data_IF_752274942372
#
_entry.id   IF_752274942372
#
_cell.length_a   1.000
_cell.length_b   1.000
_cell.length_c   1.000
_cell.angle_alpha   90.00
_cell.angle_beta   90.00
_cell.angle_gamma   90.00
#
_symmetry.space_group_name_H-M   'P 1'
#
loop_
_entity.id
_entity.type
_entity.pdbx_description
1 polymer ?
#
# COMPACT_ATOMS: atom_id res chain seq x y z
N UNK A 1 14.65 -16.66 -1.91
CA UNK A 1 15.34 -15.53 -2.31
C UNK A 1 14.71 -15.18 -3.77
N UNK A 2 14.45 -13.96 -3.96
CA UNK A 2 13.94 -13.46 -5.61
C UNK A 2 15.44 -12.81 -6.28
N UNK A 3 15.37 -13.63 -7.69
CA UNK A 3 16.91 -13.90 -8.28
C UNK A 3 16.90 -12.87 -9.39
N UNK A 4 15.19 -13.09 -10.01
CA UNK A 4 14.88 -12.50 -11.17
C UNK A 4 13.46 -12.17 -11.59
N UNK A 5 13.92 -11.21 -12.63
CA UNK A 5 12.09 -11.02 -13.28
C UNK A 5 11.21 -11.78 -12.94
N UNK A 6 11.63 -13.14 -13.62
CA UNK A 6 10.78 -14.23 -13.87
C UNK A 6 10.24 -14.53 -12.92
N UNK A 7 11.09 -14.53 -11.35
CA UNK A 7 11.00 -14.69 -10.42
C UNK A 7 9.94 -14.36 -9.56
N UNK A 8 9.68 -12.85 -9.57
CA UNK A 8 8.95 -11.88 -9.35
C UNK A 8 7.64 -11.92 -10.04
N UNK A 9 7.22 -12.37 -11.48
CA UNK A 9 6.22 -12.36 -12.21
C UNK A 9 5.94 -14.30 -11.65
N UNK A 10 6.60 -14.81 -11.45
CA UNK A 10 6.08 -16.12 -11.00
C UNK A 10 5.32 -15.84 -9.69
N UNK A 11 6.23 -15.19 -8.79
CA UNK A 11 5.35 -15.26 -7.41
C UNK A 11 3.76 -14.93 -7.85
N UNK A 12 3.85 -13.24 -8.49
CA UNK A 12 2.45 -12.64 -9.01
C UNK A 12 1.41 -13.71 -8.75
N UNK A 13 1.74 -14.61 -10.22
CA UNK A 13 0.82 -15.20 -10.67
C UNK A 13 0.09 -15.81 -9.48
N UNK A 14 0.87 -16.48 -8.51
CA UNK A 14 0.13 -17.38 -7.33
C UNK A 14 -0.98 -16.52 -6.72
N UNK A 15 -0.73 -15.06 -6.30
CA UNK A 15 -1.29 -14.07 -5.73
C UNK A 15 -2.83 -13.50 -6.30
N UNK A 16 -2.89 -13.76 -7.35
CA UNK A 16 -3.97 -12.75 -8.02
C UNK A 16 -5.38 -13.06 -7.66
N UNK A 17 -5.81 -11.75 -6.96
CA UNK A 17 -6.85 -12.39 -6.04
C UNK A 17 -8.32 -12.25 -6.92
N UNK A 18 -8.33 -11.53 -8.49
CA UNK A 18 -9.31 -11.88 -9.34
C UNK A 18 -9.53 -13.44 -9.17
N UNK A 19 -8.53 -13.88 -9.35
CA UNK A 19 -8.70 -15.52 -9.46
C UNK A 19 -8.25 -16.55 -8.23
N UNK A 20 -8.41 -16.10 -7.18
CA UNK A 20 -8.16 -16.66 -5.54
C UNK A 20 -9.06 -17.86 -5.78
N UNK A 21 -10.49 -17.83 -5.96
CA UNK A 21 -10.87 -18.64 -5.70
C UNK A 21 -11.00 -19.75 -7.10
N UNK A 22 -10.72 -19.56 -8.59
CA UNK A 22 -10.22 -20.67 -9.39
C UNK A 22 -9.00 -20.87 -9.01
N UNK A 23 -7.86 -20.47 -8.08
CA UNK A 23 -6.90 -21.19 -7.72
C UNK A 23 -6.29 -21.77 -6.75
N UNK A 24 -7.36 -20.83 -5.59
CA UNK A 24 -7.49 -21.73 -4.67
C UNK A 24 -8.60 -22.31 -4.17
N UNK A 25 -9.82 -22.03 -4.35
CA UNK A 25 -10.83 -22.12 -3.98
C UNK A 25 -11.73 -21.98 -2.76
N UNK A 26 -10.86 -20.64 -2.42
CA UNK A 26 -11.21 -20.21 -1.12
C UNK A 26 -11.55 -18.15 -1.43
N UNK A 27 -12.81 -18.41 -0.53
CA UNK A 27 -12.88 -16.59 -0.38
C UNK A 27 -11.94 -15.86 0.28
N UNK A 28 -12.05 -14.57 0.09
CA UNK A 28 -11.51 -13.58 0.66
C UNK A 28 -11.89 -12.56 1.21
N UNK A 29 -11.69 -12.03 2.53
CA UNK A 29 -12.68 -11.20 2.92
C UNK A 29 -11.47 -10.25 3.30
N UNK A 30 -11.78 -9.22 3.00
CA UNK A 30 -10.39 -7.63 3.43
C UNK A 30 -11.43 -6.84 3.89
N UNK A 31 -10.69 -6.31 5.13
CA UNK A 31 -11.50 -5.04 6.11
C UNK A 31 -10.78 -4.07 6.53
N UNK A 32 -11.14 -2.93 5.93
CA UNK A 32 -10.30 -1.62 5.81
C UNK A 32 -9.36 -1.67 6.83
N UNK A 33 -7.83 -1.25 6.51
CA UNK A 33 -7.44 -1.20 8.33
C UNK A 33 -6.52 0.31 7.75
N UNK A 34 -7.15 1.06 7.15
CA UNK A 34 -6.68 2.88 7.61
C UNK A 34 -7.15 3.55 8.99
N UNK A 35 -6.43 4.42 9.35
CA UNK A 35 -6.85 4.82 10.34
C UNK A 35 -8.36 5.73 10.44
N UNK A 36 -9.13 5.55 9.74
CA UNK A 36 -10.13 6.26 10.56
C UNK A 36 -10.97 4.63 10.72
N UNK A 37 -11.18 3.76 9.49
CA UNK A 37 -11.63 2.32 10.00
C UNK A 37 -10.99 1.92 11.16
N UNK A 38 -9.87 1.98 11.59
CA UNK A 38 -8.93 1.18 12.78
C UNK A 38 -9.59 1.99 14.33
N UNK A 39 -9.95 2.99 13.82
CA UNK A 39 -10.16 4.08 15.07
C UNK A 39 -11.64 3.45 14.97
N UNK A 40 -12.50 2.54 14.06
CA UNK A 40 -13.62 2.70 14.68
C UNK A 40 -13.75 1.08 14.60
N UNK A 41 -12.91 0.40 15.38
CA UNK A 41 -12.73 -1.53 15.55
C UNK A 41 -12.45 -2.22 14.37
N UNK A 42 -12.07 -1.61 13.40
CA UNK A 42 -11.89 -2.72 12.17
C UNK A 42 -10.74 -3.65 12.73
N UNK A 43 -9.73 -3.50 13.31
CA UNK A 43 -8.72 -4.44 13.54
C UNK A 43 -9.36 -5.61 15.12
N UNK A 44 -10.20 -5.63 15.53
CA UNK A 44 -11.66 -6.23 16.35
C UNK A 44 -12.30 -7.17 15.29
N UNK A 45 -12.53 -6.32 14.07
CA UNK A 45 -13.61 -6.89 13.16
C UNK A 45 -12.58 -8.48 12.31
N UNK A 46 -11.05 -7.92 12.39
CA UNK A 46 -10.37 -8.54 11.50
C UNK A 46 -10.47 -9.70 12.51
N UNK A 47 -9.84 -9.82 13.90
CA UNK A 47 -10.12 -10.89 14.73
C UNK A 47 -11.18 -11.85 15.01
N UNK A 48 -12.38 -11.11 15.09
CA UNK A 48 -13.72 -11.86 14.72
C UNK A 48 -13.58 -12.59 13.91
N UNK A 49 -13.19 -12.06 12.68
CA UNK A 49 -13.43 -13.17 11.45
C UNK A 49 -12.82 -14.46 11.85
N UNK A 50 -11.50 -13.77 11.70
CA UNK A 50 -10.44 -15.15 11.88
C UNK A 50 -10.99 -15.90 12.93
N UNK A 51 -11.32 -15.67 14.17
CA UNK A 51 -12.00 -16.57 15.16
C UNK A 51 -13.14 -17.39 14.73
N UNK A 52 -13.78 -16.62 14.43
CA UNK A 52 -15.29 -17.45 13.79
C UNK A 52 -14.75 -18.22 12.82
N UNK A 53 -14.46 -17.97 11.90
CA UNK A 53 -13.59 -18.80 10.68
C UNK A 53 -12.84 -20.17 11.69
N UNK A 54 -12.43 -19.83 12.09
CA UNK A 54 -11.26 -21.21 13.06
C UNK A 54 -12.22 -21.59 13.57
N UNK A 55 -13.18 -21.58 14.75
CA UNK A 55 -14.42 -22.25 15.31
C UNK A 55 -14.92 -22.74 14.67
N UNK A 56 -15.11 -22.54 13.07
CA UNK A 56 -16.41 -23.13 11.72
C UNK A 56 -15.60 -24.37 10.97
N UNK A 57 -14.34 -24.14 11.52
CA UNK A 57 -13.20 -25.10 10.89
C UNK A 57 -13.62 -24.57 9.30
N UNK A 58 -13.74 -23.70 9.02
CA UNK A 58 -13.76 -22.79 8.01
C UNK A 58 -12.20 -22.39 7.56
N UNK A 59 -11.42 -22.02 7.76
CA UNK A 59 -10.30 -21.39 7.51
C UNK A 59 -9.31 -22.12 6.29
N UNK A 60 -10.10 -23.59 5.67
CA UNK A 60 -9.46 -23.89 4.44
C UNK A 60 -10.28 -23.61 3.54
N UNK A 61 -11.99 -22.80 3.44
CA UNK A 61 -12.68 -21.96 2.76
C UNK A 61 -12.77 -20.60 2.52
N UNK A 62 -11.90 -19.71 3.67
CA UNK A 62 -11.86 -18.39 3.78
C UNK A 62 -10.68 -18.03 4.52
N UNK A 63 -10.46 -16.87 4.23
CA UNK A 63 -9.45 -16.20 4.83
C UNK A 63 -9.80 -14.60 4.94
N UNK A 64 -9.34 -14.06 6.20
CA UNK A 64 -9.74 -12.69 6.57
C UNK A 64 -8.72 -12.06 6.78
N UNK A 65 -8.28 -10.41 6.00
CA UNK A 65 -6.90 -10.10 5.66
C UNK A 65 -7.00 -8.34 6.17
N UNK A 66 -6.01 -7.81 6.46
CA UNK A 66 -6.70 -5.94 6.20
C UNK A 66 -6.25 -5.98 4.78
N UNK A 67 -6.95 -4.41 4.98
CA UNK A 67 -6.30 -3.76 3.44
C UNK A 67 -6.17 -2.40 3.42
N UNK A 68 -5.63 -2.17 2.64
CA UNK A 68 -5.13 -0.30 2.78
C UNK A 68 -6.60 0.38 2.53
N UNK A 69 -6.87 1.96 2.64
CA UNK A 69 -8.22 2.74 2.78
C UNK A 69 -8.98 2.56 1.34
N UNK A 70 -9.74 2.17 1.74
CA UNK A 70 -10.82 2.54 0.40
C UNK A 70 -11.35 3.82 -0.01
N UNK A 71 -11.16 4.95 0.96
CA UNK A 71 -11.79 5.95 0.39
C UNK A 71 -12.61 6.51 1.30
N UNK A 72 -13.55 5.98 1.70
CA UNK A 72 -14.93 6.03 1.91
C UNK A 72 -15.05 5.78 3.76
N UNK A 73 -14.64 6.53 4.34
CA UNK A 73 -14.30 6.72 5.94
C UNK A 73 -15.68 7.05 6.37
N UNK A 74 -16.54 7.49 5.52
CA UNK A 74 -17.84 8.23 6.42
C UNK A 74 -18.75 6.82 6.76
N UNK A 75 -18.08 6.00 5.61
CA UNK A 75 -18.95 4.53 5.56
C UNK A 75 -18.40 3.28 5.58
N UNK A 76 -17.07 3.52 6.99
CA UNK A 76 -16.17 2.73 7.60
C UNK A 76 -17.31 1.97 9.09
N UNK A 77 -16.55 1.03 9.37
CA UNK A 77 -15.80 0.10 8.87
C UNK A 77 -16.08 -0.37 7.61
N UNK A 78 -15.24 -0.58 6.52
CA UNK A 78 -15.58 -1.45 4.78
C UNK A 78 -15.18 -3.18 5.17
N UNK A 79 -16.26 -3.79 4.94
CA UNK A 79 -15.90 -5.64 4.39
C UNK A 79 -15.87 -5.75 2.98
N UNK A 80 -15.01 -6.05 2.21
CA UNK A 80 -15.20 -6.28 0.92
C UNK A 80 -14.97 -7.90 1.18
N UNK A 81 -15.59 -8.69 0.56
CA UNK A 81 -15.86 -10.31 -0.01
C UNK A 81 -15.57 -10.57 -1.72
N UNK A 82 -14.43 -11.43 -2.22
CA UNK A 82 -14.10 -12.11 -2.79
C UNK A 82 -14.31 -13.17 -3.24
N UNK A 83 -14.60 -13.92 -4.62
CA UNK A 83 -14.96 -13.42 -5.94
C UNK A 83 -16.09 -12.60 -5.63
N UNK A 84 -16.93 -12.76 -5.20
CA UNK A 84 -18.46 -12.18 -5.37
C UNK A 84 -18.11 -10.65 -5.53
N UNK A 85 -17.57 -9.64 -5.16
CA UNK A 85 -16.75 -8.36 -4.98
C UNK A 85 -18.24 -7.56 -4.34
N UNK A 86 -18.69 -8.20 -3.19
CA UNK A 86 -19.54 -7.72 -2.33
C UNK A 86 -18.70 -6.43 -1.12
N UNK A 87 -19.76 -5.62 -1.13
CA UNK A 87 -19.07 -4.23 -0.54
C UNK A 87 -19.73 -4.02 0.52
N UNK A 88 -19.26 -4.27 2.06
CA UNK A 88 -20.32 -3.90 3.19
C UNK A 88 -19.91 -2.39 3.56
N UNK A 89 -20.79 -1.68 4.16
CA UNK A 89 -20.24 -0.42 4.98
C UNK A 89 -21.17 -0.63 6.48
N UNK A 90 -20.23 0.16 7.13
CA UNK A 90 -20.69 0.04 8.35
C UNK A 90 -20.74 -1.23 9.47
N UNK A 91 -19.49 -1.66 8.85
CA UNK A 91 -19.34 -3.73 9.70
C UNK A 91 -18.90 -2.50 11.00
N UNK A 92 -19.72 -3.90 11.84
CA UNK A 92 -19.67 -3.70 13.27
C UNK A 92 -18.77 -5.20 13.64
N UNK A 93 -18.66 -5.16 14.87
CA UNK A 93 -17.90 -7.27 15.58
C UNK A 93 -19.16 -7.67 15.40
N UNK A 94 -20.32 -7.33 16.20
CA UNK A 94 -21.51 -8.25 15.78
C UNK A 94 -22.46 -8.56 14.37
N UNK A 95 -21.61 -8.01 12.89
CA UNK A 95 -22.25 -8.53 11.79
C UNK A 95 -21.15 -9.35 11.10
N UNK A 96 -20.50 -9.89 12.08
CA UNK A 96 -19.31 -10.81 11.35
C UNK A 96 -19.83 -12.37 11.25
N UNK A 97 -20.72 -12.57 12.43
CA UNK A 97 -21.83 -13.93 12.94
C UNK A 97 -22.37 -14.04 11.29
N UNK A 98 -23.17 -12.57 10.61
CA UNK A 98 -24.37 -12.70 9.61
C UNK A 98 -23.73 -12.75 8.28
N UNK A 99 -22.37 -12.02 8.27
CA UNK A 99 -21.73 -12.64 6.99
C UNK A 99 -20.91 -13.78 6.96
N UNK A 100 -20.80 -14.37 8.17
CA UNK A 100 -20.10 -15.80 7.81
C UNK A 100 -21.16 -16.85 7.72
N UNK A 101 -22.21 -16.48 8.44
CA UNK A 101 -23.15 -17.65 8.20
C UNK A 101 -24.25 -17.59 6.87
N UNK A 102 -24.70 -16.26 6.42
CA UNK A 102 -25.41 -16.01 5.37
C UNK A 102 -24.69 -15.60 4.36
N UNK A 103 -23.86 -15.03 3.89
CA UNK A 103 -22.60 -15.03 2.87
C UNK A 103 -22.27 -15.89 2.81
N UNK A 104 -21.04 -16.45 3.31
CA UNK A 104 -20.01 -17.17 3.16
C UNK A 104 -20.73 -18.61 3.12
N UNK A 105 -21.28 -19.15 3.54
CA UNK A 105 -21.75 -20.42 4.31
C UNK A 105 -23.25 -20.83 2.86
N UNK A 106 -24.01 -19.98 3.18
CA UNK A 106 -25.13 -19.90 2.08
C UNK A 106 -25.63 -19.26 0.70
N UNK A 107 -24.23 -18.37 0.95
CA UNK A 107 -24.58 -17.66 -0.58
C UNK A 107 -25.28 -16.28 -0.78
N UNK A 108 -25.62 -15.78 0.55
CA UNK A 108 -27.18 -15.01 0.73
C UNK A 108 -26.46 -13.47 0.85
N UNK A 109 -26.29 -12.50 0.57
CA UNK A 109 -26.05 -11.31 0.61
C UNK A 109 -26.07 -10.54 2.16
N UNK A 110 -25.97 -10.06 2.54
CA UNK A 110 -26.37 -9.65 4.07
C UNK A 110 -26.88 -7.98 3.59
N UNK A 111 -28.22 -7.90 3.05
CA UNK A 111 -29.02 -6.78 2.44
C UNK A 111 -28.22 -5.32 3.41
N UNK A 112 -28.29 -5.48 4.54
CA UNK A 112 -28.63 -4.42 5.62
C UNK A 112 -27.57 -3.83 5.74
N UNK A 113 -26.09 -4.14 5.27
CA UNK A 113 -24.98 -3.63 5.40
C UNK A 113 -24.07 -3.41 3.96
N UNK A 114 -25.22 -3.12 2.96
CA UNK A 114 -25.29 -2.58 1.78
C UNK A 114 -25.25 -1.25 1.58
N UNK A 115 -24.44 -0.64 0.57
CA UNK A 115 -24.15 0.80 0.88
C UNK A 115 -25.58 1.11 0.41
N UNK A 116 -26.21 2.65 0.69
CA UNK A 116 -27.50 3.28 0.49
C UNK A 116 -27.39 3.92 -0.34
N UNK A 117 -27.43 3.95 -1.72
CA UNK A 117 -27.22 5.95 -2.81
C UNK A 117 -28.50 6.43 -2.03
N UNK A 118 -28.01 8.00 -1.16
CA UNK A 118 -28.58 8.74 -0.91
C UNK A 118 -29.76 8.94 -1.94
N UNK A 119 -29.26 9.49 -3.52
CA UNK A 119 -29.89 9.66 -4.39
C UNK A 119 -30.90 9.39 -4.75
N UNK A 120 -30.89 7.72 -5.17
CA UNK A 120 -31.73 6.64 -5.76
C UNK A 120 -32.08 5.50 -4.60
N UNK A 121 -31.34 5.76 -3.37
CA UNK A 121 -32.62 4.84 -2.29
C UNK A 121 -32.19 3.26 -2.95
N UNK A 122 -31.36 3.00 -3.63
CA UNK A 122 -30.66 1.78 -4.07
C UNK A 122 -29.83 1.43 -2.89
N UNK A 123 -29.89 0.07 -2.89
CA UNK A 123 -28.89 -0.99 -2.57
C UNK A 123 -27.65 -1.13 -3.44
N UNK A 124 -26.36 -1.06 -3.27
CA UNK A 124 -25.65 -1.18 -4.21
C UNK A 124 -24.72 -2.43 -3.27
N UNK A 125 -24.48 -3.19 -4.35
CA UNK A 125 -23.87 -4.26 -3.45
C UNK A 125 -22.20 -3.96 -4.14
N UNK A 126 -21.71 -3.65 -4.93
CA UNK A 126 -20.48 -3.68 -5.38
C UNK A 126 -19.65 -2.26 -5.37
N UNK A 127 -18.85 -1.84 -5.12
CA UNK A 127 -18.19 -0.76 -5.34
C UNK A 127 -18.15 -0.01 -6.38
N UNK A 128 -18.29 -0.75 -7.55
CA UNK A 128 -17.94 -0.36 -9.22
C UNK A 128 -19.16 0.25 -9.72
N UNK A 129 -20.55 0.13 -9.21
CA UNK A 129 -21.37 0.34 -9.45
C UNK A 129 -22.05 2.08 -8.71
N UNK A 130 -20.97 2.11 -7.55
CA UNK A 130 -20.64 3.72 -6.61
C UNK A 130 -20.38 4.15 -7.90
N UNK A 131 -21.37 5.73 -7.51
CA UNK A 131 -21.26 6.95 -8.63
C UNK A 131 -19.57 7.26 -7.79
N UNK A 132 -19.43 7.05 -6.85
CA UNK A 132 -17.90 7.87 -6.29
C UNK A 132 -17.09 7.13 -6.67
N UNK A 133 -17.01 5.90 -6.71
CA UNK A 133 -16.01 4.78 -6.91
C UNK A 133 -15.62 4.82 -9.11
N UNK A 134 -16.95 4.97 -9.89
CA UNK A 134 -17.49 4.62 -10.93
C UNK A 134 -17.09 5.88 -11.71
N UNK A 135 -16.56 6.62 -11.40
CA UNK A 135 -15.97 8.30 -11.66
C UNK A 135 -14.48 8.90 -11.60
N UNK A 136 -13.73 7.28 -10.78
CA UNK A 136 -12.64 7.46 -10.48
C UNK A 136 -11.49 6.73 -11.45
N UNK A 137 -10.65 7.46 -11.46
CA UNK A 137 -9.33 6.49 -12.28
C UNK A 137 -8.19 6.30 -10.91
N UNK A 138 -8.25 5.66 -10.10
CA UNK A 138 -7.19 5.55 -8.84
C UNK A 138 -5.93 4.82 -9.33
N UNK A 139 -4.79 5.91 -9.02
CA UNK A 139 -3.27 5.67 -10.26
C UNK A 139 -2.58 4.97 -8.65
N UNK A 140 -2.69 6.38 -7.78
CA UNK A 140 -1.54 6.54 -6.87
C UNK A 140 -2.36 5.33 -5.40
N UNK A 141 -3.66 4.81 -5.49
CA UNK A 141 -4.15 4.42 -4.31
C UNK A 141 -4.90 2.92 -5.17
N UNK A 142 -4.27 2.51 -6.50
CA UNK A 142 -4.17 1.46 -7.25
C UNK A 142 -4.73 0.27 -6.00
N UNK A 143 -3.31 0.03 -5.57
CA UNK A 143 -3.74 -1.28 -4.61
C UNK A 143 -4.64 -1.10 -3.60
N UNK A 144 -5.02 -0.23 -2.57
CA UNK A 144 -5.64 0.24 -1.72
C UNK A 144 -7.00 -0.42 -2.04
N UNK A 145 -7.64 -1.52 -0.81
CA UNK A 145 -8.66 -2.31 -1.06
C UNK A 145 -8.39 -4.07 -2.16
N UNK A 146 -7.07 -3.83 -2.56
CA UNK A 146 -6.69 -5.21 -2.78
C UNK A 146 -5.62 -5.97 -2.32
N UNK A 147 -4.73 -5.67 -1.58
CA UNK A 147 -3.89 -6.11 -0.86
C UNK A 147 -3.61 -5.61 0.46
N UNK A 148 -2.68 -6.66 1.67
CA UNK A 148 -2.66 -6.52 2.55
C UNK A 148 -1.24 -5.51 2.25
N UNK A 149 -1.27 -4.90 3.12
CA UNK A 149 0.20 -3.54 3.42
C UNK A 149 1.30 -3.87 3.93
N UNK A 150 0.92 -4.89 4.79
CA UNK A 150 1.62 -5.67 5.87
C UNK A 150 2.44 -7.23 5.09
N UNK A 151 2.07 -7.25 3.58
CA UNK A 151 2.68 -8.17 3.26
C UNK A 151 3.31 -8.10 2.04
N UNK A 152 4.87 -8.47 1.66
CA UNK A 152 5.22 -8.15 0.45
C UNK A 152 5.44 -8.86 -0.48
N UNK A 153 4.43 -10.28 -0.63
CA UNK A 153 3.98 -11.02 -1.54
C UNK A 153 2.93 -10.74 -2.17
N UNK A 154 2.00 -10.08 -1.28
CA UNK A 154 0.80 -9.38 -2.35
C UNK A 154 0.69 -8.17 -3.03
N UNK A 155 2.24 -7.77 -2.81
CA UNK A 155 2.14 -6.21 -3.28
C UNK A 155 2.91 -6.88 -4.72
N UNK A 156 4.44 -7.88 -4.87
CA UNK A 156 4.58 -8.31 -5.40
C UNK A 156 3.75 -9.14 -6.26
N UNK A 157 2.79 -9.66 -6.04
CA UNK A 157 1.75 -10.19 -6.87
C UNK A 157 1.01 -9.50 -7.73
N UNK A 158 1.17 -8.31 -7.37
CA UNK A 158 0.29 -6.89 -8.21
C UNK A 158 1.49 -6.63 -9.02
N UNK A 159 2.57 -7.14 -9.63
CA UNK A 159 3.38 -6.69 -10.39
C UNK A 159 4.29 -5.44 -9.93
N UNK A 160 4.37 -5.30 -7.97
CA UNK A 160 5.51 -4.45 -7.20
C UNK A 160 6.88 -5.62 -7.64
N UNK A 161 7.87 -4.51 -7.75
CA UNK A 161 9.32 -4.36 -7.64
C UNK A 161 9.75 -4.80 -9.33
N UNK A 162 8.72 -5.22 -9.88
CA UNK A 162 8.91 -5.37 -11.69
C UNK A 162 9.66 -4.41 -12.48
N UNK A 163 9.28 -3.08 -12.18
CA UNK A 163 9.83 -1.77 -12.46
C UNK A 163 11.58 -1.56 -12.30
N UNK A 164 11.28 -1.64 -10.82
CA UNK A 164 12.67 -1.79 -10.56
C UNK A 164 13.56 -2.83 -10.67
N UNK A 165 13.57 -4.23 -11.08
CA UNK A 165 14.20 -4.86 -11.64
C UNK A 165 14.68 -4.81 -12.68
N UNK A 166 13.49 -4.11 -13.78
CA UNK A 166 14.03 -4.21 -15.01
C UNK A 166 14.83 -3.03 -15.35
N UNK A 167 14.79 -1.73 -14.39
CA UNK A 167 15.16 -0.71 -14.56
C UNK A 167 17.12 -1.06 -13.79
N UNK A 168 17.06 -1.85 -13.10
CA UNK A 168 18.35 -2.25 -12.67
C UNK A 168 18.96 -3.06 -13.88
N UNK A 169 18.20 -4.28 -14.50
CA UNK A 169 19.08 -5.10 -15.23
C UNK A 169 19.18 -4.47 -16.51
N UNK A 170 18.66 -3.36 -17.54
CA UNK A 170 18.33 -2.78 -18.87
C UNK A 170 18.62 -1.43 -18.72
N UNK A 171 18.67 -0.70 -17.82
CA UNK A 171 18.75 0.71 -17.82
C UNK A 171 19.53 1.15 -17.17
N UNK A 172 20.21 2.36 -17.55
CA UNK A 172 21.73 3.66 -17.26
C UNK A 172 20.82 4.61 -16.65
N UNK A 173 21.07 5.26 -15.33
CA UNK A 173 20.67 6.36 -14.54
C UNK A 173 19.29 7.19 -15.46
N UNK A 174 20.70 7.62 -16.35
CA UNK A 174 19.86 8.30 -17.51
C UNK A 174 19.14 8.57 -18.40
N UNK A 175 18.60 6.93 -18.45
CA UNK A 175 17.44 6.57 -19.34
C UNK A 175 16.17 6.58 -18.77
N UNK A 176 16.26 6.66 -16.93
CA UNK A 176 15.07 6.97 -16.20
C UNK A 176 15.00 8.38 -16.08
N UNK A 177 15.65 9.07 -15.79
CA UNK A 177 15.49 10.60 -16.38
C UNK A 177 14.72 11.14 -17.65
N UNK A 178 15.44 10.52 -18.67
CA UNK A 178 15.18 10.91 -20.16
C UNK A 178 13.37 10.38 -20.02
N UNK A 179 13.30 9.04 -19.84
CA UNK A 179 11.53 8.63 -19.67
C UNK A 179 10.58 9.43 -18.39
N UNK A 180 11.31 9.79 -17.51
CA UNK A 180 10.65 10.65 -16.65
C UNK A 180 10.54 12.11 -17.20
N UNK A 181 11.14 12.85 -17.89
CA UNK A 181 10.66 13.99 -18.78
C UNK A 181 10.04 13.71 -19.93
N UNK A 182 10.02 12.36 -20.76
CA UNK A 182 9.38 12.07 -21.50
C UNK A 182 7.83 12.10 -21.48
N UNK A 183 7.56 11.22 -19.98
CA UNK A 183 6.10 11.07 -19.41
C UNK A 183 5.50 12.35 -19.15
N UNK A 184 6.58 13.51 -19.02
CA UNK A 184 5.91 14.99 -17.80
C UNK A 184 5.48 14.56 -17.03
N UNK A 185 5.53 13.82 -16.13
CA UNK A 185 5.60 13.97 -14.88
C UNK A 185 6.10 14.72 -13.51
N UNK A 186 4.75 15.39 -13.08
CA UNK A 186 5.48 16.53 -12.46
C UNK A 186 5.24 16.41 -10.84
N UNK A 187 5.33 16.92 -9.90
CA UNK A 187 5.53 16.86 -8.70
C UNK A 187 3.80 17.06 -8.01
N UNK A 188 3.51 16.57 -6.89
CA UNK A 188 2.55 16.33 -6.58
C UNK A 188 2.12 17.16 -5.21
N UNK A 189 3.18 18.00 -4.70
CA UNK A 189 2.83 18.89 -3.51
C UNK A 189 2.84 20.52 -3.49
N UNK A 190 2.32 20.60 -5.07
CA UNK A 190 1.36 21.89 -5.14
C UNK A 190 2.15 22.85 -6.44
N UNK A 191 3.57 22.50 -6.50
CA UNK A 191 4.21 23.01 -7.10
C UNK A 191 4.62 22.72 -8.15
N UNK A 192 4.24 21.72 -8.58
CA UNK A 192 4.01 20.92 -10.14
C UNK A 192 5.11 21.16 -11.02
N UNK A 193 6.43 21.02 -10.09
CA UNK A 193 7.88 20.88 -10.97
C UNK A 193 7.97 19.57 -11.74
N UNK A 194 8.79 19.78 -12.96
CA UNK A 194 9.05 18.42 -13.64
C UNK A 194 9.73 17.55 -12.98
N UNK A 195 9.28 16.28 -12.53
CA UNK A 195 10.09 15.31 -12.35
C UNK A 195 11.45 14.80 -12.27
N UNK A 196 11.71 14.66 -13.59
CA UNK A 196 12.61 14.41 -14.98
C UNK A 196 13.62 15.54 -14.90
N UNK A 197 13.44 16.25 -14.96
CA UNK A 197 13.82 17.86 -14.91
C UNK A 197 14.98 17.87 -13.53
N UNK A 198 13.87 17.84 -12.50
CA UNK A 198 14.80 17.48 -11.10
C UNK A 198 16.05 16.34 -10.73
N UNK A 199 15.53 15.72 -11.56
CA UNK A 199 16.50 14.29 -11.03
C UNK A 199 17.55 14.41 -11.95
N UNK A 200 17.45 15.00 -12.97
CA UNK A 200 18.18 15.19 -14.31
C UNK A 200 19.47 16.29 -13.66
N UNK A 201 19.03 17.09 -12.54
CA UNK A 201 19.48 18.34 -12.11
C UNK A 201 20.86 17.46 -11.01
N UNK A 202 20.37 16.26 -10.18
CA UNK A 202 20.66 15.84 -9.34
C UNK A 202 21.79 14.89 -9.74
N UNK A 203 21.32 13.99 -11.25
CA UNK A 203 22.70 13.39 -11.59
C UNK A 203 23.48 13.71 -11.69
N UNK A 204 23.40 15.49 -12.01
CA UNK A 204 24.74 15.90 -13.03
C UNK A 204 25.45 16.37 -11.31
N UNK A 205 24.69 16.82 -10.76
CA UNK A 205 25.32 17.32 -9.54
C UNK A 205 26.83 16.63 -9.06
N UNK A 206 27.91 17.27 -8.99
CA UNK A 206 29.27 16.76 -8.74
C UNK A 206 29.07 16.51 -7.60
N UNK A 207 27.79 16.25 -6.47
CA UNK A 207 28.51 15.65 -4.89
C UNK A 207 28.70 14.13 -5.10
N UNK A 208 29.12 13.59 -4.10
CA UNK A 208 29.83 12.26 -3.79
C UNK A 208 28.58 11.75 -3.02
N UNK A 209 28.18 12.52 -2.38
CA UNK A 209 26.95 11.46 -1.08
C UNK A 209 25.71 12.64 -1.49
N UNK A 210 24.59 11.73 -1.93
CA UNK A 210 23.05 12.09 -2.89
C UNK A 210 22.15 11.25 -1.61
N UNK A 211 21.20 12.10 -1.64
CA UNK A 211 19.83 10.93 -0.82
C UNK A 211 18.82 11.31 -1.77
N UNK A 212 18.35 10.22 -1.79
CA UNK A 212 16.61 10.01 -2.29
C UNK A 212 15.39 10.51 -0.93
N UNK A 213 15.15 11.74 -0.99
CA UNK A 213 14.29 12.10 0.19
C UNK A 213 12.58 11.77 -0.49
N UNK A 214 12.04 11.07 0.29
CA UNK A 214 10.27 11.39 0.06
C UNK A 214 9.72 12.19 1.24
N UNK A 215 9.12 13.14 1.35
CA UNK A 215 8.57 14.41 2.04
C UNK A 215 6.80 14.12 2.24
N UNK A 216 6.73 13.19 3.85
CA UNK A 216 5.51 12.68 3.97
C UNK A 216 4.74 13.55 4.97
N UNK A 217 5.19 14.87 4.86
CA UNK A 217 4.64 15.42 5.79
C UNK A 217 3.82 16.48 5.46
N UNK A 218 2.26 15.58 5.51
CA UNK A 218 0.96 16.50 4.46
C UNK A 218 0.34 17.57 5.61
N UNK A 219 0.94 18.57 5.64
CA UNK A 219 0.57 19.23 6.54
C UNK A 219 -0.69 20.17 6.56
N UNK A 220 -1.43 19.94 5.61
CA UNK A 220 -2.80 20.74 5.43
C UNK A 220 -3.78 20.05 5.99
N UNK A 221 -4.50 20.43 6.87
CA UNK A 221 -5.84 19.80 7.42
C UNK A 221 -6.84 19.43 6.93
N UNK A 222 -7.04 17.95 7.27
CA UNK A 222 -7.98 17.41 6.59
C UNK A 222 -7.37 16.65 5.57
N UNK A 223 -6.52 16.84 4.70
CA UNK A 223 -5.54 15.92 3.94
C UNK A 223 -4.85 15.05 4.23
N UNK A 224 -5.24 13.89 3.55
CA UNK A 224 -5.01 12.62 3.89
C UNK A 224 -4.71 11.32 2.69
N UNK A 225 -4.16 12.05 1.91
CA UNK A 225 -3.43 11.39 0.35
C UNK A 225 -2.19 10.40 0.74
N UNK A 226 -1.08 11.89 1.53
CA UNK A 226 -0.03 10.45 1.64
C UNK A 226 -0.34 9.64 2.62
N UNK A 227 -1.00 9.88 3.57
CA UNK A 227 -1.06 8.93 4.64
C UNK A 227 -1.74 7.84 4.21
N UNK A 228 -2.85 7.85 3.13
CA UNK A 228 -3.31 6.52 2.46
C UNK A 228 -2.62 5.96 1.83
N UNK A 229 -2.02 6.60 1.36
CA UNK A 229 -0.75 5.45 0.39
C UNK A 229 0.31 5.08 0.74
N UNK A 230 0.86 5.42 2.28
CA UNK A 230 2.00 4.92 3.08
C UNK A 230 1.05 4.16 4.57
N UNK A 231 -0.17 4.22 4.54
CA UNK A 231 -1.46 3.54 5.22
C UNK A 231 -1.40 1.97 4.09
N UNK A 232 -1.18 2.21 2.97
CA UNK A 232 -2.22 0.87 1.59
C UNK A 232 -1.00 -0.04 1.17
N UNK A 233 -0.33 1.03 0.43
CA UNK A 233 1.00 0.27 -0.02
C UNK A 233 2.12 1.33 -0.05
N UNK A 234 2.92 0.93 1.09
CA UNK A 234 4.17 1.61 1.78
C UNK A 234 5.18 0.73 0.79
N UNK A 235 5.01 -0.11 0.52
CA UNK A 235 6.26 -0.46 -1.09
C UNK A 235 6.25 0.24 -1.96
N UNK A 236 4.83 0.58 -2.64
CA UNK A 236 5.05 1.62 -3.90
C UNK A 236 6.08 2.64 -3.82
N UNK A 237 5.89 3.18 -2.36
CA UNK A 237 6.62 4.23 -1.74
C UNK A 237 8.42 3.52 -1.86
N UNK A 238 8.67 2.82 -1.42
CA UNK A 238 10.35 1.94 -1.27
C UNK A 238 10.85 1.55 -2.81
N UNK A 239 9.73 1.48 -3.70
CA UNK A 239 10.30 1.25 -4.91
C UNK A 239 10.22 2.11 -5.85
N UNK A 240 9.65 3.23 -5.26
CA UNK A 240 9.61 4.20 -6.42
C UNK A 240 10.73 5.46 -5.86
N UNK A 241 11.17 5.07 -4.19
CA UNK A 241 12.54 5.75 -3.53
C UNK A 241 13.66 4.85 -4.24
N UNK A 242 13.49 3.74 -4.65
CA UNK A 242 14.88 3.03 -5.19
C UNK A 242 15.18 3.31 -6.54
N UNK A 243 14.17 3.52 -7.16
CA UNK A 243 14.42 3.76 -8.87
C UNK A 243 14.63 5.29 -8.70
N UNK A 244 14.57 6.29 -7.76
CA UNK A 244 14.40 7.62 -7.58
C UNK A 244 16.04 7.82 -7.63
N UNK A 245 16.22 6.30 -6.27
CA UNK A 245 17.70 6.59 -5.90
C UNK A 245 18.94 6.45 -6.94
N UNK A 246 18.62 4.90 -7.75
CA UNK A 246 19.32 4.30 -9.00
C UNK A 246 19.36 5.70 -9.89
N UNK A 247 18.33 6.74 -10.45
CA UNK A 247 18.27 7.63 -11.12
C UNK A 247 18.97 8.70 -10.96
N UNK A 248 19.01 9.06 -9.48
CA UNK A 248 19.88 10.40 -9.41
C UNK A 248 21.46 10.09 -8.67
N UNK A 249 21.74 8.85 -8.70
CA UNK A 249 23.02 8.32 -7.92
C UNK A 249 23.04 8.03 -6.86
N UNK A 250 21.34 8.20 -5.91
CA UNK A 250 21.82 8.19 -4.29
C UNK A 250 22.04 6.80 -3.83
N UNK A 251 22.81 6.21 -2.89
CA UNK A 251 22.07 5.28 -1.78
C UNK A 251 21.67 5.32 -0.70
N UNK A 252 21.31 6.40 -0.23
CA UNK A 252 20.57 6.43 0.88
C UNK A 252 19.19 6.95 0.86
N UNK A 253 17.88 6.76 0.96
CA UNK A 253 16.68 6.99 1.41
C UNK A 253 16.11 7.63 2.69
N UNK A 254 15.28 8.48 3.01
CA UNK A 254 14.87 9.03 4.05
C UNK A 254 13.58 9.11 3.67
N UNK A 255 12.62 8.72 4.04
CA UNK A 255 11.21 9.36 4.46
C UNK A 255 10.91 10.49 6.12
N UNK A 256 10.82 11.53 5.00
CA UNK A 256 10.18 12.38 6.49
C UNK A 256 8.77 12.69 6.59
N UNK A 257 8.40 12.21 7.56
CA UNK A 257 6.79 11.90 8.24
C UNK A 257 6.73 12.23 9.31
N UNK A 258 5.02 12.97 9.38
CA UNK A 258 4.38 13.41 10.56
C UNK A 258 4.37 12.11 11.83
N UNK A 259 4.88 12.66 13.14
CA UNK A 259 4.53 11.72 14.01
C UNK A 259 3.01 11.43 14.13
N UNK A 260 1.95 12.12 13.56
CA UNK A 260 1.15 11.73 13.83
C UNK A 260 0.10 11.03 13.14
N UNK A 261 0.88 10.50 12.09
CA UNK A 261 0.90 9.16 11.31
C UNK A 261 1.59 8.19 11.80
N UNK A 262 0.91 7.64 13.04
CA UNK A 262 2.17 6.23 13.51
C UNK A 262 1.59 5.05 12.55
N UNK A 263 0.33 4.70 11.99
CA UNK A 263 0.27 3.43 11.74
C UNK A 263 1.03 3.44 10.12
N UNK A 264 0.97 4.01 9.62
CA UNK A 264 1.89 4.40 8.00
C UNK A 264 3.52 4.35 8.26
N UNK A 265 3.70 5.25 10.22
CA UNK A 265 5.60 4.80 10.51
C UNK A 265 5.59 3.08 10.44
N UNK A 266 4.66 2.44 11.32
CA UNK A 266 4.48 0.75 11.64
C UNK A 266 4.69 0.53 9.67
N UNK A 267 3.90 0.26 9.45
CA UNK A 267 3.74 -0.14 7.83
C UNK A 267 5.12 0.25 6.81
N UNK A 268 5.27 1.50 6.64
CA UNK A 268 7.02 1.88 6.71
C UNK A 268 7.94 0.76 7.00
N UNK A 269 7.96 1.05 8.53
CA UNK A 269 9.06 -0.44 9.10
C UNK A 269 8.88 -1.55 8.54
N UNK A 270 7.70 -1.98 8.28
CA UNK A 270 7.04 -3.76 8.11
C UNK A 270 7.83 -3.34 6.85
N UNK A 271 7.43 -2.85 5.87
CA UNK A 271 7.57 -3.20 4.80
C UNK A 271 9.40 -2.68 4.06
N UNK A 272 9.98 -1.55 4.90
CA UNK A 272 11.36 -2.03 4.64
C UNK A 272 12.23 -3.09 5.15
N UNK A 273 11.75 -3.45 6.05
CA UNK A 273 12.32 -5.34 6.72
C UNK A 273 11.95 -6.04 5.44
N UNK A 274 10.76 -6.21 5.61
CA UNK A 274 10.40 -7.06 4.17
C UNK A 274 10.58 -6.88 2.66
N UNK A 275 11.35 -5.72 2.10
CA UNK A 275 12.01 -5.36 1.18
C UNK A 275 13.44 -5.49 1.38
N UNK A 276 14.26 -5.72 2.55
CA UNK A 276 15.30 -6.20 2.70
C UNK A 276 15.83 -7.83 2.88
N UNK A 277 14.58 -8.42 3.78
CA UNK A 277 14.93 -9.74 3.77
C UNK A 277 14.65 -10.44 2.22
N UNK A 278 14.26 -9.87 1.04
CA UNK A 278 13.52 -10.31 0.10
C UNK A 278 14.79 -9.64 -0.88
N UNK A 279 15.85 -9.05 -0.47
CA UNK A 279 17.28 -8.61 -1.23
C UNK A 279 16.97 -7.69 -2.23
N UNK A 280 15.76 -6.73 -1.82
CA UNK A 280 15.25 -5.26 -2.51
C UNK A 280 15.92 -4.13 -2.50
N UNK A 281 16.49 -4.06 -1.12
CA UNK A 281 17.43 -2.99 -0.27
C UNK A 281 18.16 -3.81 0.32
N UNK A 282 19.53 -3.10 0.17
CA UNK A 282 20.77 -3.65 0.55
C UNK A 282 21.80 -3.28 0.42
N UNK A 283 23.11 -3.67 0.83
CA UNK A 283 24.42 -3.56 0.24
C UNK A 283 24.61 -3.93 -1.26
N UNK A 284 24.30 -4.87 -1.80
CA UNK A 284 24.18 -5.81 -2.76
C UNK A 284 23.38 -5.14 -3.69
N UNK A 285 22.59 -4.24 -4.14
CA UNK A 285 21.84 -3.10 -4.80
C UNK A 285 21.80 -2.25 -4.39
N UNK A 286 22.38 -1.67 -6.25
CA UNK A 286 22.56 -0.15 -6.88
C UNK A 286 22.07 0.64 -5.78
N UNK A 287 21.40 0.66 -5.65
CA UNK A 287 20.82 2.17 -5.40
C UNK A 287 20.34 1.94 -3.48
N UNK A 288 19.88 2.24 -2.89
CA UNK A 288 19.37 2.67 -1.64
C UNK A 288 19.94 1.66 -0.20
N UNK A 289 20.87 1.51 -0.38
CA UNK A 289 21.24 0.81 0.64
C UNK A 289 20.68 1.39 2.09
N UNK A 290 20.15 2.70 2.20
CA UNK A 290 19.91 3.15 3.80
C UNK A 290 18.63 3.57 3.48
N UNK A 291 17.61 2.94 4.57
CA UNK A 291 16.27 3.99 4.64
C UNK A 291 16.56 3.81 5.58
N UNK A 292 16.12 5.24 6.12
CA UNK A 292 15.40 6.08 7.35
C UNK A 292 14.30 6.61 7.98
N UNK A 293 13.57 6.25 8.43
CA UNK A 293 11.86 7.08 8.61
C UNK A 293 12.35 7.98 9.89
N UNK A 294 12.32 9.05 9.57
CA UNK A 294 12.33 10.78 10.20
C UNK A 294 11.20 10.80 10.79
N UNK A 295 11.00 10.81 12.14
CA UNK A 295 9.44 11.54 12.58
C UNK A 295 9.97 13.20 12.64
N UNK A 296 8.79 14.29 12.79
CA UNK A 296 8.82 15.16 12.61
C UNK A 296 9.82 15.99 13.89
N UNK A 297 8.98 15.37 14.74
CA UNK A 297 9.22 15.55 16.65
C UNK A 297 10.70 15.34 16.82
N UNK A 298 11.42 14.80 16.51
CA UNK A 298 12.62 14.18 16.64
C UNK A 298 13.94 15.30 16.10
N UNK A 299 13.57 16.61 15.92
CA UNK A 299 14.66 17.39 15.66
C UNK A 299 15.44 18.29 16.78
N UNK A 300 14.71 18.10 17.67
CA UNK A 300 15.67 18.76 18.52
C UNK A 300 16.63 17.86 19.54
N UNK A 301 16.42 16.57 19.74
CA UNK A 301 17.47 16.02 20.93
C UNK A 301 18.26 14.45 20.47
N UNK A 302 17.59 14.28 19.10
CA UNK A 302 18.52 12.89 18.56
C UNK A 302 19.61 12.69 17.32
N UNK A 303 19.45 14.04 17.01
CA UNK A 303 20.07 14.33 15.82
C UNK A 303 21.63 14.73 15.81
N UNK A 304 22.30 15.05 17.15
CA UNK A 304 23.21 15.11 17.69
C UNK A 304 23.59 14.05 18.13
N UNK A 305 23.21 12.89 18.67
CA UNK A 305 23.74 11.31 19.07
C UNK A 305 23.63 10.40 17.93
N UNK A 306 23.06 10.54 17.07
CA UNK A 306 22.38 9.49 16.13
C UNK A 306 23.41 9.47 15.09
N UNK A 307 24.09 10.47 14.67
CA UNK A 307 24.80 10.75 13.25
C UNK A 307 25.67 9.43 13.20
N UNK A 308 25.66 8.07 14.02
CA UNK A 308 26.78 7.02 14.24
C UNK A 308 25.52 5.67 14.02
N UNK A 309 24.33 5.97 14.36
CA UNK A 309 23.37 4.43 15.02
C UNK A 309 22.15 4.32 13.99
N UNK A 310 21.94 5.38 13.29
CA UNK A 310 20.34 5.52 12.75
C UNK A 310 20.10 5.08 11.38
N UNK A 311 21.24 4.05 10.76
CA UNK A 311 20.86 3.22 9.68
C UNK A 311 20.10 2.03 10.32
N UNK A 312 18.91 1.60 10.59
CA UNK A 312 17.69 0.73 10.73
C UNK A 312 17.84 0.15 9.56
#
# INVERSE_FOLDING_TARGET
MLRSIEDLQSQGLLFLRKNVEAVTGKREILVCAGTGCHSAMSKEIVQEFNDELKKRNMSDKATCHITGCFGFCEKGPIVKVYPDDVFYTEVKVSDVDDIISSHLMEGEIVERLLYVDPKTKKKIDTQHHMDFYGKQNRIALRNCGLIDPERIDEYIANDGYVALADILANKQPIDVVNHLKDSGLRGRGGGGYPTGSKWGMTLRSPGTEKYMVCNADEGDPGAFMDRSILEGDPHSIIEAMAIGGFAIGANKGIVYIRAEYPLAIKRLKIAIAQAREYNLLGKNIXXXXCFCVWRRNCFNSEYRRSSRRACI
#
